data_IF_333259158462
#
_entry.id   IF_333259158462
#
_cell.length_a   1.000
_cell.length_b   1.000
_cell.length_c   1.000
_cell.angle_alpha   90.00
_cell.angle_beta   90.00
_cell.angle_gamma   90.00
#
_symmetry.space_group_name_H-M   'P 1'
#
loop_
_entity.id
_entity.type
_entity.pdbx_description
1 polymer ?
#
# COMPACT_ATOMS: atom_id res chain seq x y z
N UNK A 1 -18.33 5.75 -11.73
CA UNK A 1 -17.52 6.50 -10.61
C UNK A 1 -15.75 6.25 -11.17
N UNK A 2 -15.34 7.44 -11.59
CA UNK A 2 -13.80 7.47 -11.64
C UNK A 2 -12.47 7.08 -10.93
N UNK A 3 -11.60 6.48 -10.80
CA UNK A 3 -10.58 6.34 -9.18
C UNK A 3 -9.48 6.37 -10.71
N UNK A 4 -8.03 7.57 -9.64
CA UNK A 4 -7.34 7.35 -10.29
C UNK A 4 -6.22 7.02 -8.60
N UNK A 5 -5.04 6.60 -9.57
CA UNK A 5 -4.20 5.79 -8.46
C UNK A 5 -3.13 6.50 -8.56
N UNK A 6 -2.37 7.06 -7.51
CA UNK A 6 -1.43 8.20 -7.89
C UNK A 6 -0.29 7.54 -6.44
N UNK A 7 1.09 7.44 -6.84
CA UNK A 7 2.29 7.23 -5.92
C UNK A 7 2.18 7.71 -4.99
N UNK A 8 2.23 7.47 -3.56
CA UNK A 8 2.76 8.84 -2.57
C UNK A 8 3.69 9.17 -2.53
N UNK A 9 5.01 8.38 -3.00
CA UNK A 9 6.31 8.93 -3.17
C UNK A 9 6.31 9.95 -4.63
N UNK A 10 5.54 10.40 -5.01
CA UNK A 10 4.95 11.15 -5.95
C UNK A 10 4.79 12.93 -5.67
N UNK A 11 4.51 12.48 -4.30
CA UNK A 11 3.99 14.14 -4.15
C UNK A 11 5.08 14.68 -3.37
N UNK A 12 4.94 15.96 -3.31
CA UNK A 12 6.34 17.62 -2.92
C UNK A 12 5.83 17.20 -1.43
N UNK A 13 4.68 16.99 -0.81
CA UNK A 13 4.37 17.35 0.47
C UNK A 13 3.78 15.74 1.00
N UNK A 14 3.85 15.44 2.47
CA UNK A 14 3.31 14.44 2.90
C UNK A 14 1.69 14.33 2.51
N UNK A 15 1.15 13.49 2.31
CA UNK A 15 -0.39 13.35 2.30
C UNK A 15 -0.89 13.32 3.53
N UNK A 16 -0.65 13.23 4.77
CA UNK A 16 -1.10 13.87 5.90
C UNK A 16 -2.13 12.21 6.39
N UNK A 17 -1.86 11.13 5.30
CA UNK A 17 -2.24 9.79 5.91
C UNK A 17 -1.51 8.66 5.54
N UNK A 18 -1.44 7.52 7.00
CA UNK A 18 -0.42 6.41 6.84
C UNK A 18 -1.25 5.28 6.41
N UNK A 19 -0.31 4.40 5.35
CA UNK A 19 -0.89 3.30 5.32
C UNK A 19 -2.01 2.14 5.63
N UNK A 20 -3.06 2.10 5.65
CA UNK A 20 -4.02 1.40 6.48
C UNK A 20 -3.61 -0.02 6.38
N UNK A 21 -3.39 -0.41 5.07
CA UNK A 21 -3.01 -1.48 4.40
C UNK A 21 -2.33 -2.21 3.51
N UNK A 22 -1.59 -3.61 3.71
CA UNK A 22 -0.82 -4.07 2.19
C UNK A 22 -1.13 -5.30 1.36
N UNK A 23 -1.73 -4.74 0.27
CA UNK A 23 -2.47 -5.69 -0.60
C UNK A 23 -1.36 -6.49 -1.66
N UNK A 24 -1.50 -7.37 -2.13
CA UNK A 24 -0.78 -8.51 -3.20
C UNK A 24 0.46 -8.82 -2.42
N UNK A 25 0.44 -9.26 -1.22
CA UNK A 25 1.52 -9.32 -0.31
C UNK A 25 2.29 -11.10 -1.12
N UNK A 26 1.69 -11.58 -1.45
CA UNK A 26 1.92 -12.94 -2.11
C UNK A 26 2.87 -12.67 -3.14
N UNK A 27 3.37 -11.52 -3.94
CA UNK A 27 4.18 -11.49 -5.19
C UNK A 27 5.24 -9.94 -4.26
N UNK A 28 5.25 -10.41 -3.03
CA UNK A 28 6.13 -9.53 -2.14
C UNK A 28 7.56 -10.10 -2.39
N UNK A 29 8.95 -9.11 -2.72
CA UNK A 29 10.10 -9.84 -2.53
C UNK A 29 10.37 -9.65 -0.65
N UNK A 30 11.24 -10.84 -0.69
CA UNK A 30 11.51 -11.10 0.68
C UNK A 30 12.41 -10.05 1.50
N UNK A 31 12.93 -8.94 0.90
CA UNK A 31 13.74 -7.84 1.60
C UNK A 31 12.26 -6.64 1.91
N UNK A 32 11.42 -7.03 1.28
CA UNK A 32 9.93 -5.63 1.84
C UNK A 32 10.18 -5.47 3.12
N UNK A 33 9.04 -4.43 3.43
CA UNK A 33 9.16 -3.87 4.99
C UNK A 33 8.09 -5.48 5.43
N UNK A 34 8.79 -5.69 7.11
CA UNK A 34 8.08 -6.38 7.57
C UNK A 34 7.44 -5.46 9.23
N UNK A 35 6.11 -4.98 8.70
CA UNK A 35 5.47 -4.29 9.83
C UNK A 35 4.49 -4.52 10.42
N UNK A 36 3.30 -3.97 11.47
CA UNK A 36 2.33 -4.60 11.94
C UNK A 36 1.02 -4.10 11.06
N UNK A 37 1.25 -3.67 10.01
CA UNK A 37 0.31 -3.36 9.18
C UNK A 37 -0.87 -4.45 8.58
N UNK A 38 -2.05 -4.07 8.38
CA UNK A 38 -2.35 -5.75 7.93
C UNK A 38 -2.43 -5.74 6.27
N UNK A 39 -1.83 -7.26 6.22
CA UNK A 39 -1.60 -7.51 5.29
C UNK A 39 -2.54 -8.70 4.47
N UNK A 40 -2.80 -8.08 2.86
CA UNK A 40 -3.60 -9.47 2.17
C UNK A 40 -2.73 -9.47 1.25
N UNK A 41 -3.18 -11.04 0.61
CA UNK A 41 -2.48 -11.30 -0.85
C UNK A 41 -2.68 -10.64 -1.84
N UNK A 42 -4.03 -10.59 -1.70
CA UNK A 42 -5.22 -9.86 -2.75
C UNK A 42 -6.06 -8.70 -2.80
N UNK A 43 -6.77 -8.69 -3.39
CA UNK A 43 -7.91 -7.49 -3.40
C UNK A 43 -8.26 -7.64 -2.08
N UNK A 44 -8.96 -7.27 -0.52
CA UNK A 44 -10.20 -7.59 0.12
C UNK A 44 -11.08 -7.36 -0.40
N UNK A 45 -12.29 -8.37 -0.07
CA UNK A 45 -13.74 -8.57 -0.28
C UNK A 45 -14.93 -7.60 0.94
#
# INVERSE_FOLDING_TARGET
MCMVILPAGSLDHEPGISPEARIFCGSRADWSCDDDITTFNEYPE
#
